data_IF_416872471270
#
_entry.id   IF_416872471270
#
_cell.length_a   1.000
_cell.length_b   1.000
_cell.length_c   1.000
_cell.angle_alpha   90.00
_cell.angle_beta   90.00
_cell.angle_gamma   90.00
#
_symmetry.space_group_name_H-M   'P 1'
#
loop_
_entity.id
_entity.type
_entity.pdbx_description
1 polymer ?
#
# COMPACT_ATOMS: atom_id res chain seq x y z
N UNK A 1 6.62 -8.55 -0.69
CA UNK A 1 5.78 -6.74 -1.16
C UNK A 1 4.89 -7.29 -2.36
N UNK A 2 3.52 -6.53 -1.99
CA UNK A 2 2.74 -6.88 -3.07
C UNK A 2 2.00 -5.62 -3.59
N UNK A 3 1.74 -5.69 -4.92
CA UNK A 3 1.01 -4.45 -5.61
C UNK A 3 -0.57 -4.02 -5.13
N UNK A 4 -0.35 -2.78 -4.45
CA UNK A 4 -1.83 -1.98 -3.86
C UNK A 4 -2.81 -2.18 -5.40
N UNK A 5 -1.98 -2.34 -6.37
CA UNK A 5 -3.37 -3.07 -7.70
C UNK A 5 -2.34 -4.23 -8.38
N UNK A 6 -3.55 -5.33 -8.49
CA UNK A 6 -3.41 -6.23 -9.09
C UNK A 6 -3.46 -6.05 -10.69
N UNK A 7 -4.17 -4.94 -11.42
CA UNK A 7 -4.74 -4.88 -12.60
C UNK A 7 -4.21 -3.70 -13.88
N UNK A 8 -4.18 -3.82 -14.94
CA UNK A 8 -3.07 -3.06 -15.43
C UNK A 8 -3.71 -1.77 -15.56
N UNK A 9 -3.18 -0.51 -15.85
CA UNK A 9 -3.66 0.62 -16.43
C UNK A 9 -3.56 0.07 -18.10
N UNK A 10 -4.96 0.93 -18.68
CA UNK A 10 -5.23 0.70 -20.39
C UNK A 10 -4.13 1.33 -20.97
N UNK A 11 -3.13 1.90 -20.10
CA UNK A 11 -1.97 2.48 -21.56
C UNK A 11 -0.57 2.17 -20.26
N UNK A 12 0.15 2.19 -20.60
CA UNK A 12 1.33 2.53 -19.73
C UNK A 12 1.52 3.77 -18.71
N UNK A 13 2.46 4.01 -17.98
CA UNK A 13 2.52 4.83 -16.76
C UNK A 13 0.68 5.67 -16.46
N UNK A 14 -0.13 5.14 -17.11
CA UNK A 14 -1.63 5.78 -17.23
C UNK A 14 -2.15 5.52 -15.71
N UNK A 15 -3.10 6.15 -15.53
CA UNK A 15 -4.14 5.62 -14.06
C UNK A 15 -5.09 4.28 -14.60
N UNK A 16 -5.08 3.28 -13.24
CA UNK A 16 -5.97 2.33 -13.55
C UNK A 16 -7.34 3.07 -12.83
N UNK A 17 -8.64 3.07 -13.56
CA UNK A 17 -9.62 3.42 -13.16
C UNK A 17 -10.10 3.15 -11.97
N UNK A 18 -10.78 3.93 -11.04
CA UNK A 18 -11.33 3.80 -9.45
C UNK A 18 -11.91 2.46 -9.62
N UNK A 19 -13.23 2.51 -10.13
CA UNK A 19 -13.56 0.89 -10.31
C UNK A 19 -12.93 -0.20 -10.54
N UNK A 20 -11.82 -0.35 -11.05
CA UNK A 20 -10.78 -1.45 -12.02
C UNK A 20 -10.17 -1.70 -10.58
N UNK A 21 -9.49 -0.39 -9.64
CA UNK A 21 -8.99 -1.04 -8.68
C UNK A 21 -9.17 -0.95 -7.58
N UNK A 22 -10.97 -1.38 -7.43
CA UNK A 22 -12.04 -1.22 -6.48
C UNK A 22 -12.41 -3.32 -6.82
N UNK A 23 -11.97 -3.49 -7.51
CA UNK A 23 -12.60 -5.05 -8.10
C UNK A 23 -11.61 -5.61 -7.51
N UNK A 24 -10.32 -5.57 -8.32
CA UNK A 24 -9.11 -5.92 -8.34
C UNK A 24 -8.53 -5.97 -6.76
N UNK A 25 -8.72 -4.82 -5.94
CA UNK A 25 -8.15 -5.07 -4.82
C UNK A 25 -9.62 -5.93 -3.51
N UNK A 26 -10.95 -5.91 -3.82
CA UNK A 26 -11.63 -6.76 -3.52
C UNK A 26 -10.85 -8.20 -3.50
N UNK A 27 -11.42 -8.54 -4.58
CA UNK A 27 -10.68 -10.09 -5.25
C UNK A 27 -9.70 -10.50 -5.15
N UNK A 28 -8.68 -9.77 -5.36
CA UNK A 28 -7.03 -10.52 -4.82
C UNK A 28 -6.30 -9.58 -3.63
N UNK A 29 -6.26 -8.17 -3.40
CA UNK A 29 -5.83 -8.05 -2.24
C UNK A 29 -6.58 -8.37 -0.70
N UNK A 30 -8.04 -7.95 -0.59
CA UNK A 30 -8.81 -8.00 0.63
C UNK A 30 -7.97 -10.01 0.87
N UNK A 31 -8.51 -10.74 0.20
CA UNK A 31 -8.27 -12.32 0.26
C UNK A 31 -7.19 -12.62 0.32
N UNK A 32 -5.73 -11.62 0.04
CA UNK A 32 -4.36 -11.77 0.50
C UNK A 32 -3.95 -11.48 1.81
N UNK A 33 -4.76 -10.72 2.39
CA UNK A 33 -4.87 -9.69 3.67
C UNK A 33 -5.34 -10.76 4.63
N UNK A 34 -6.61 -11.44 4.31
CA UNK A 34 -7.42 -12.25 5.26
C UNK A 34 -6.31 -13.33 5.76
N UNK A 35 -5.57 -13.99 5.13
CA UNK A 35 -4.41 -14.96 5.22
C UNK A 35 -3.49 -15.05 6.25
N UNK A 36 -3.62 -13.06 6.50
CA UNK A 36 -2.47 -12.78 7.44
C UNK A 36 -2.98 -11.19 8.59
N UNK A 37 -3.96 -12.34 9.25
CA UNK A 37 -4.44 -11.32 9.87
C UNK A 37 -4.30 -10.66 11.31
N UNK A 38 -2.76 -11.15 11.23
CA UNK A 38 -2.21 -10.35 12.32
C UNK A 38 -0.75 -9.60 11.84
N UNK A 39 -0.86 -9.76 10.42
CA UNK A 39 0.13 -8.74 9.90
C UNK A 39 0.45 -7.35 9.67
N UNK A 40 1.56 -6.46 9.39
CA UNK A 40 1.59 -4.89 9.60
C UNK A 40 1.43 -4.79 8.22
N UNK A 41 0.52 -3.78 7.83
CA UNK A 41 0.27 -3.66 6.40
C UNK A 41 1.00 -2.31 6.71
N UNK A 42 1.07 -2.07 5.68
CA UNK A 42 2.73 -0.77 5.27
C UNK A 42 2.00 -0.44 3.76
N UNK A 43 1.64 0.83 4.07
CA UNK A 43 1.42 1.71 2.90
C UNK A 43 2.72 2.54 2.01
N UNK A 44 3.15 2.01 1.06
CA UNK A 44 4.11 2.51 0.63
C UNK A 44 4.05 3.63 -0.34
N UNK A 45 4.02 4.95 -0.23
CA UNK A 45 3.52 5.68 -0.33
C UNK A 45 1.80 6.62 -0.67
N UNK A 46 1.43 7.53 -1.73
CA UNK A 46 0.29 7.93 -1.58
C UNK A 46 -0.60 7.35 -2.10
N UNK A 47 0.06 6.51 -3.63
CA UNK A 47 -0.54 5.42 -4.63
C UNK A 47 -1.34 4.13 -3.33
N UNK A 48 -0.82 4.24 -2.55
CA UNK A 48 -0.68 2.86 -1.80
C UNK A 48 -2.02 3.03 -0.83
N UNK A 49 -1.71 3.98 -0.14
CA UNK A 49 -2.07 4.91 1.07
C UNK A 49 -3.80 4.91 0.54
N UNK A 50 -3.48 5.57 -0.58
CA UNK A 50 -5.28 6.07 -1.41
C UNK A 50 -5.76 4.54 -1.67
N UNK A 51 -5.31 3.58 -2.22
CA UNK A 51 -5.99 2.22 -2.77
C UNK A 51 -6.38 1.59 -1.37
N UNK A 52 -5.63 1.23 -0.44
CA UNK A 52 -5.90 0.75 0.70
C UNK A 52 -7.15 1.29 1.46
N UNK A 53 -7.19 2.99 1.50
CA UNK A 53 -8.63 3.59 1.81
C UNK A 53 -9.69 3.39 0.86
N UNK A 54 -9.82 3.16 0.00
CA UNK A 54 -10.71 2.88 -0.89
C UNK A 54 -11.37 1.61 -0.99
N UNK A 55 -10.61 0.34 -0.26
CA UNK A 55 -11.14 -0.50 -0.13
C UNK A 55 -11.62 -0.90 1.39
N UNK A 56 -11.92 0.16 2.00
CA UNK A 56 -12.05 0.77 3.79
C UNK A 56 -11.01 0.01 4.43
N UNK A 57 -9.59 -0.23 4.42
CA UNK A 57 -8.68 -0.22 5.27
C UNK A 57 -8.00 0.44 5.68
N UNK A 58 -8.30 0.80 6.76
CA UNK A 58 -7.77 1.84 7.70
C UNK A 58 -6.67 1.89 8.45
N UNK A 59 -6.40 0.25 8.94
CA UNK A 59 -5.65 -0.48 9.54
C UNK A 59 -4.31 -0.22 8.75
N UNK A 60 -3.20 0.74 8.55
CA UNK A 60 -1.94 0.27 8.16
C UNK A 60 -1.09 1.46 8.51
N UNK A 61 0.08 1.39 8.19
CA UNK A 61 1.16 2.69 8.68
C UNK A 61 1.46 3.51 7.53
N UNK A 62 1.63 4.76 6.76
CA UNK A 62 1.89 5.07 5.79
C UNK A 62 3.51 5.85 5.87
N UNK A 63 3.65 5.61 5.10
CA UNK A 63 5.07 5.63 5.22
C UNK A 63 5.89 6.01 3.03
N UNK A 64 7.02 6.70 3.06
CA UNK A 64 6.87 6.97 1.57
C UNK A 64 7.95 5.65 0.55
N UNK A 65 7.09 6.35 -0.30
CA UNK A 65 7.19 5.14 -1.90
C UNK A 65 9.02 5.13 -1.32
N UNK A 66 9.36 3.61 -1.66
CA UNK A 66 10.61 3.22 -1.98
C UNK A 66 11.19 3.61 -3.35
N UNK A 67 10.47 3.42 -3.84
CA UNK A 67 10.77 3.73 -5.46
C UNK A 67 10.51 5.68 -5.75
N UNK A 68 11.28 6.00 -6.45
CA UNK A 68 11.23 7.38 -7.45
C UNK A 68 10.43 7.60 -7.80
N UNK A 69 9.68 8.96 -7.36
CA UNK A 69 10.38 10.28 -6.70
C UNK A 69 10.09 10.14 -5.52
N UNK A 70 9.19 9.20 -4.69
CA UNK A 70 8.60 9.15 -3.44
C UNK A 70 10.10 8.64 -2.77
N UNK A 71 10.81 8.34 -2.83
CA UNK A 71 11.88 7.72 -1.82
C UNK A 71 13.31 8.89 -1.58
N UNK A 72 13.10 10.35 -2.57
CA UNK A 72 14.10 11.23 -3.00
C UNK A 72 13.35 12.38 -1.85
N UNK A 73 11.97 12.09 -1.57
CA UNK A 73 11.77 13.33 -0.65
C UNK A 73 12.31 13.24 0.96
N UNK A 74 12.42 14.40 1.60
CA UNK A 74 13.27 14.65 2.74
C UNK A 74 12.32 13.84 3.97
N UNK A 75 12.67 13.31 4.68
CA UNK A 75 11.68 12.24 5.59
C UNK A 75 11.77 10.96 4.86
N UNK A 76 11.83 10.37 4.10
CA UNK A 76 11.37 8.96 3.28
C UNK A 76 12.06 8.12 4.02
N UNK A 77 13.57 8.48 4.44
CA UNK A 77 14.51 7.17 5.13
C UNK A 77 14.06 7.22 6.37
N UNK A 78 13.45 8.25 7.43
CA UNK A 78 13.14 8.45 8.24
C UNK A 78 11.59 8.10 9.05
N UNK A 79 10.89 7.93 7.48
CA UNK A 79 9.38 7.13 7.83
C UNK A 79 9.31 5.94 7.93
N UNK A 80 10.72 5.12 6.55
CA UNK A 80 10.62 3.48 6.84
C UNK A 80 11.24 2.98 8.26
N UNK A 81 11.84 3.82 8.78
CA UNK A 81 12.76 3.52 10.60
C UNK A 81 11.14 3.34 11.11
N UNK A 82 9.86 3.67 10.98
CA UNK A 82 9.15 3.77 11.91
C UNK A 82 8.34 2.16 11.63
N UNK A 83 8.93 1.32 10.52
CA UNK A 83 8.43 -0.09 10.17
C UNK A 83 8.59 -1.39 11.44
N UNK A 84 10.07 -1.19 11.78
CA UNK A 84 10.86 -1.78 12.70
C UNK A 84 9.39 -1.68 14.19
N UNK A 85 9.82 -0.42 14.52
CA UNK A 85 8.92 0.09 15.76
C UNK A 85 7.09 -0.61 15.92
N UNK A 86 6.59 -0.05 14.29
CA UNK A 86 5.46 -0.64 14.59
C UNK A 86 5.29 -2.38 14.72
N UNK A 87 6.08 -2.97 14.16
CA UNK A 87 6.37 -4.22 13.94
C UNK A 87 6.08 -5.11 15.26
N UNK A 88 7.65 -4.45 16.29
CA UNK A 88 7.71 -4.74 17.44
C UNK A 88 6.36 -4.39 18.66
N UNK A 89 5.44 -4.04 18.10
CA UNK A 89 4.07 -3.31 18.79
C UNK A 89 3.07 -4.42 18.41
N UNK A 90 2.95 -4.89 17.20
CA UNK A 90 2.05 -6.02 16.65
C UNK A 90 2.39 -7.06 16.67
N UNK A 91 3.45 -7.61 17.56
CA UNK A 91 3.66 -9.08 18.19
C UNK A 91 3.18 -8.96 19.68
#
# INVERSE_FOLDING_TARGET
MTESVLCSAPKEGGRVPAAVCRECGSRYLLKQLELLPHALVVALGSKARDRLRMLGITAFLEVHSVAPPGCNHRGARESWSKIPEALKKAR
#
